data_IF_984195691819
#
_entry.id   IF_984195691819
#
_cell.length_a   1.000
_cell.length_b   1.000
_cell.length_c   1.000
_cell.angle_alpha   90.00
_cell.angle_beta   90.00
_cell.angle_gamma   90.00
#
_symmetry.space_group_name_H-M   'P 1'
#
loop_
_entity.id
_entity.type
_entity.pdbx_description
1 polymer ?
#
# COMPACT_ATOMS: atom_id res chain seq x y z
N UNK A 1 16.78 8.97 4.15
CA UNK A 1 16.69 7.69 3.86
C UNK A 1 17.21 7.62 2.39
N UNK A 2 18.28 7.59 1.51
CA UNK A 2 18.49 7.52 0.32
C UNK A 2 17.86 6.63 -0.53
N UNK A 3 16.88 7.47 -1.33
CA UNK A 3 15.69 6.52 -2.20
C UNK A 3 16.66 5.81 -3.47
N UNK A 4 17.04 6.39 -4.05
CA UNK A 4 17.87 5.84 -5.18
C UNK A 4 18.57 4.49 -4.73
N UNK A 5 18.31 3.70 -3.91
CA UNK A 5 19.01 2.25 -3.68
C UNK A 5 18.05 1.43 -3.23
N UNK A 6 16.74 1.88 -3.78
CA UNK A 6 15.49 1.26 -3.99
C UNK A 6 15.15 0.49 -5.23
N UNK A 7 14.53 -0.65 -5.00
CA UNK A 7 14.36 -1.52 -6.37
C UNK A 7 13.51 -0.10 -7.39
N UNK A 8 13.72 -0.38 -8.92
CA UNK A 8 12.97 0.45 -9.44
C UNK A 8 11.54 0.67 -8.71
N UNK A 9 10.64 -0.36 -8.96
CA UNK A 9 9.24 -0.63 -8.71
C UNK A 9 8.62 0.15 -7.51
N UNK A 10 9.80 -0.25 -6.15
CA UNK A 10 9.36 0.38 -5.15
C UNK A 10 10.12 1.62 -4.82
N UNK A 11 10.69 2.36 -5.56
CA UNK A 11 10.97 3.62 -6.14
C UNK A 11 9.88 4.77 -6.48
N UNK A 12 9.31 3.93 -7.52
CA UNK A 12 8.28 4.67 -8.12
C UNK A 12 6.82 4.84 -6.99
N UNK A 13 6.76 3.40 -6.28
CA UNK A 13 5.70 3.58 -5.62
C UNK A 13 5.68 4.71 -4.57
N UNK A 14 7.23 4.36 -3.72
CA UNK A 14 7.39 5.57 -2.81
C UNK A 14 7.23 7.79 -3.14
N UNK A 15 7.60 7.57 -5.02
CA UNK A 15 7.13 8.37 -4.98
C UNK A 15 5.48 9.05 -5.79
N UNK A 16 5.22 8.21 -6.06
CA UNK A 16 3.43 8.36 -5.65
C UNK A 16 2.85 8.63 -4.34
N UNK A 17 3.39 8.19 -3.58
CA UNK A 17 3.19 8.20 -2.19
C UNK A 17 3.56 9.46 -1.79
N UNK A 18 4.67 10.04 -1.92
CA UNK A 18 5.05 11.08 -1.92
C UNK A 18 4.63 12.46 -1.96
N UNK A 19 4.32 12.78 -3.66
CA UNK A 19 4.27 13.65 -4.50
C UNK A 19 2.48 13.71 -4.63
N UNK A 20 2.00 12.49 -4.79
CA UNK A 20 0.60 12.57 -4.78
C UNK A 20 -0.31 12.30 -3.81
N UNK A 21 0.03 11.39 -2.99
CA UNK A 21 -0.89 11.15 -2.06
C UNK A 21 -0.16 11.25 -0.66
N UNK A 22 0.13 12.28 -0.41
CA UNK A 22 0.68 13.28 0.77
C UNK A 22 1.70 11.83 2.26
N UNK A 23 1.90 11.29 1.42
CA UNK A 23 3.00 10.11 2.44
C UNK A 23 3.56 11.02 3.44
N UNK A 24 3.85 10.93 4.68
CA UNK A 24 4.57 11.42 6.29
C UNK A 24 4.86 10.36 7.12
N UNK A 25 5.83 10.67 7.52
CA UNK A 25 5.85 9.79 8.95
C UNK A 25 6.20 8.45 8.35
N UNK A 26 7.32 7.91 7.56
CA UNK A 26 7.28 6.87 6.66
C UNK A 26 8.81 6.49 6.44
N UNK A 27 9.05 4.72 6.32
CA UNK A 27 9.83 3.67 6.54
C UNK A 27 9.54 2.63 5.36
N UNK A 28 10.71 2.53 4.55
CA UNK A 28 10.94 1.11 3.77
C UNK A 28 11.41 0.19 4.14
N UNK A 29 10.36 -0.87 4.57
CA UNK A 29 11.17 -2.54 4.80
C UNK A 29 11.81 -3.19 3.45
N UNK A 30 12.50 -3.28 3.59
CA UNK A 30 13.42 -4.28 2.59
C UNK A 30 13.08 -5.64 2.41
N UNK A 31 13.39 -6.38 0.92
CA UNK A 31 13.88 -8.02 0.92
C UNK A 31 12.92 -8.76 2.23
N UNK A 32 11.57 -8.47 2.15
CA UNK A 32 10.47 -9.41 2.90
C UNK A 32 10.75 -10.45 2.63
N UNK A 33 10.78 -11.62 3.18
CA UNK A 33 9.93 -12.52 2.57
C UNK A 33 8.38 -13.26 3.05
N UNK A 34 7.74 -12.96 1.69
CA UNK A 34 6.17 -13.67 1.92
C UNK A 34 5.89 -14.35 2.62
N UNK A 35 6.53 -15.82 2.26
CA UNK A 35 5.95 -17.25 2.50
C UNK A 35 7.81 -18.10 2.92
N UNK A 36 7.83 -19.03 4.17
CA UNK A 36 8.90 -19.43 3.97
C UNK A 36 9.26 -20.45 2.87
N UNK A 37 8.37 -21.30 2.17
CA UNK A 37 8.13 -21.98 1.35
C UNK A 37 8.48 -21.23 -0.28
N UNK A 38 8.80 -20.17 0.05
CA UNK A 38 9.35 -19.25 -1.55
C UNK A 38 10.25 -18.48 -1.27
N UNK A 39 11.18 -17.94 -2.33
CA UNK A 39 12.03 -17.08 -2.45
C UNK A 39 11.59 -16.09 -2.40
N UNK A 40 10.10 -15.58 -2.33
CA UNK A 40 9.30 -14.14 -2.70
C UNK A 40 10.06 -13.63 -1.78
N UNK A 41 10.27 -12.41 -2.29
CA UNK A 41 10.68 -11.03 -1.29
C UNK A 41 10.17 -10.07 -1.65
N UNK A 42 9.57 -8.98 -0.87
CA UNK A 42 9.17 -7.99 -0.93
C UNK A 42 9.38 -6.52 -0.46
N UNK A 43 9.27 -5.36 -0.69
CA UNK A 43 9.34 -4.28 0.04
C UNK A 43 8.12 -3.48 0.69
N UNK A 44 7.57 -3.22 1.73
CA UNK A 44 6.60 -2.52 2.71
C UNK A 44 7.17 -1.40 2.87
N UNK A 45 6.20 -0.45 2.60
CA UNK A 45 6.59 1.28 2.36
C UNK A 45 5.45 1.30 3.99
N UNK A 46 5.91 1.65 4.89
CA UNK A 46 5.22 2.36 6.19
C UNK A 46 4.78 3.96 6.12
N UNK A 47 3.80 4.56 6.66
CA UNK A 47 3.43 5.60 7.01
C UNK A 47 2.09 6.38 6.90
N UNK A 48 2.08 7.15 7.51
CA UNK A 48 0.46 7.93 7.20
C UNK A 48 0.43 8.91 6.49
N UNK A 49 -0.98 8.34 5.61
CA UNK A 49 -1.39 8.88 4.19
C UNK A 49 -2.95 9.67 4.61
N UNK A 50 -3.13 10.59 3.91
CA UNK A 50 -4.43 11.70 4.13
C UNK A 50 -5.84 10.64 3.13
N UNK A 51 -6.17 10.64 3.62
CA UNK A 51 -7.70 8.95 3.35
C UNK A 51 -8.35 9.62 2.16
N UNK A 52 -8.32 10.77 2.01
CA UNK A 52 -9.43 11.06 0.87
C UNK A 52 -8.40 10.82 -0.66
N UNK A 53 -7.33 10.80 -0.50
CA UNK A 53 -6.03 10.40 -1.98
C UNK A 53 -6.54 9.06 -2.23
N UNK A 54 -6.80 8.22 -1.24
CA UNK A 54 -6.46 6.75 -1.72
C UNK A 54 -7.92 6.19 -2.19
N UNK A 55 -9.42 6.97 -1.45
CA UNK A 55 -10.66 6.37 -1.68
C UNK A 55 -10.86 6.80 -2.89
N UNK A 56 -10.20 8.18 -3.59
CA UNK A 56 -10.87 8.93 -4.98
C UNK A 56 -10.51 8.22 -6.15
N UNK A 57 -9.41 6.63 -6.07
CA UNK A 57 -9.01 6.37 -7.50
C UNK A 57 -9.58 4.81 -8.12
N UNK A 58 -10.14 4.19 -6.83
CA UNK A 58 -11.60 3.28 -7.19
C UNK A 58 -12.74 3.45 -7.43
N UNK A 59 -13.05 4.98 -7.22
CA UNK A 59 -14.42 5.68 -7.66
C UNK A 59 -14.49 6.06 -9.14
N UNK A 60 -13.27 6.93 -9.19
CA UNK A 60 -13.36 7.55 -10.52
C UNK A 60 -13.49 6.68 -11.64
N UNK A 61 -12.87 5.28 -11.88
CA UNK A 61 -13.27 4.29 -12.99
C UNK A 61 -14.46 3.89 -12.76
N UNK A 62 -15.48 4.09 -11.67
CA UNK A 62 -16.65 3.42 -12.03
C UNK A 62 -17.96 4.75 -11.82
N UNK A 63 -17.58 5.65 -11.66
CA UNK A 63 -18.25 6.96 -11.87
C UNK A 63 -17.32 8.24 -13.28
N UNK A 64 -17.54 7.79 -13.66
CA UNK A 64 -18.08 8.66 -15.19
C UNK A 64 -19.41 8.92 -14.98
N UNK A 65 -19.77 9.79 -13.83
CA UNK A 65 -21.21 10.35 -13.49
C UNK A 65 -20.75 11.16 -11.79
N UNK A 66 -21.02 12.60 -12.33
CA UNK A 66 -21.13 13.83 -10.89
C UNK A 66 -20.07 13.86 -10.38
N UNK A 67 -19.81 15.45 -10.62
CA UNK A 67 -18.89 16.28 -9.40
C UNK A 67 -18.91 15.99 -8.25
N UNK A 68 -17.80 16.04 -8.04
CA UNK A 68 -17.50 15.71 -6.48
C UNK A 68 -17.05 16.95 -6.05
N UNK A 69 -18.02 17.10 -4.88
CA UNK A 69 -17.65 18.42 -3.58
C UNK A 69 -16.70 17.95 -2.98
N UNK A 70 -15.63 18.66 -3.39
CA UNK A 70 -14.48 18.68 -2.13
C UNK A 70 -15.17 18.99 -0.96
N UNK A 71 -14.88 17.85 -0.09
CA UNK A 71 -15.12 18.33 1.82
C UNK A 71 -14.38 19.38 1.68
N UNK A 72 -14.74 20.26 3.15
CA UNK A 72 -13.68 21.54 3.33
C UNK A 72 -12.51 20.69 4.39
N UNK A 73 -11.43 21.32 3.87
CA UNK A 73 -10.27 20.69 4.06
C UNK A 73 -9.58 20.60 5.76
N UNK A 74 -10.53 21.14 6.51
CA UNK A 74 -10.17 21.04 8.06
C UNK A 74 -10.43 19.28 8.91
N UNK A 75 -10.92 18.52 8.43
CA UNK A 75 -10.85 17.41 8.91
C UNK A 75 -10.16 16.10 8.16
N UNK A 76 -8.92 16.66 7.67
CA UNK A 76 -8.42 15.76 7.05
C UNK A 76 -7.42 14.71 7.94
N UNK A 77 -8.21 13.39 8.11
CA UNK A 77 -7.60 12.59 9.24
C UNK A 77 -6.21 11.39 8.45
N UNK A 78 -5.27 11.31 8.90
CA UNK A 78 -4.11 10.69 8.21
C UNK A 78 -4.33 9.34 8.67
N UNK A 79 -4.32 8.29 7.57
CA UNK A 79 -4.46 6.92 8.36
C UNK A 79 -3.02 6.12 8.07
N UNK A 80 -2.42 5.87 8.95
CA UNK A 80 -1.13 4.90 9.02
C UNK A 80 -1.60 3.50 8.26
N UNK A 81 -1.01 3.44 7.18
CA UNK A 81 -0.77 2.80 6.04
C UNK A 81 0.15 1.89 6.06
N UNK A 82 0.16 0.70 5.53
CA UNK A 82 1.48 -0.22 4.76
C UNK A 82 1.21 -0.41 3.47
N UNK A 83 2.31 -0.67 2.60
CA UNK A 83 1.92 -0.57 1.13
C UNK A 83 3.23 -1.59 0.97
N UNK A 84 2.57 -2.70 0.30
CA UNK A 84 3.54 -4.11 0.02
C UNK A 84 3.35 -3.91 -1.30
N UNK A 85 4.84 -3.36 -1.86
CA UNK A 85 5.28 -3.29 -3.55
C UNK A 85 5.45 -4.55 -4.05
N UNK A 86 4.59 -5.63 -5.06
CA UNK A 86 4.76 -6.02 -6.19
C UNK A 86 5.17 -5.57 -7.13
N UNK A 87 6.10 -5.89 -7.91
CA UNK A 87 6.63 -5.37 -9.41
C UNK A 87 5.64 -6.38 -10.20
N UNK A 88 5.18 -5.54 -11.22
CA UNK A 88 4.38 -6.10 -12.36
C UNK A 88 4.91 -7.21 -13.03
N UNK A 89 6.33 -7.47 -13.22
CA UNK A 89 6.88 -8.48 -13.74
C UNK A 89 6.75 -9.74 -13.35
N UNK A 90 6.02 -9.66 -12.19
CA UNK A 90 5.85 -11.08 -11.52
C UNK A 90 4.19 -11.67 -12.54
N UNK A 91 4.42 -12.17 -13.53
CA UNK A 91 3.41 -13.14 -14.77
C UNK A 91 2.22 -13.04 -14.30
N UNK A 92 1.14 -12.63 -14.60
CA UNK A 92 -0.23 -12.41 -14.09
C UNK A 92 -0.51 -13.50 -12.80
N UNK A 93 -0.76 -12.34 -11.54
CA UNK A 93 -0.98 -12.77 -10.33
C UNK A 93 -2.91 -13.04 -10.19
N UNK A 94 -2.87 -14.28 -10.49
CA UNK A 94 -4.03 -15.15 -9.82
C UNK A 94 -3.67 -15.06 -8.50
N UNK A 95 -3.88 -13.83 -7.53
CA UNK A 95 -3.62 -13.97 -6.02
C UNK A 95 -4.36 -14.64 -5.59
N UNK A 96 -3.78 -15.79 -5.01
CA UNK A 96 -4.52 -16.73 -4.27
C UNK A 96 -5.10 -16.18 -3.16
N UNK A 97 -6.35 -16.54 -2.69
CA UNK A 97 -6.37 -15.94 -1.21
C UNK A 97 -5.61 -15.95 0.08
N UNK A 98 -5.33 -17.18 -0.31
CA UNK A 98 -3.60 -17.57 1.07
C UNK A 98 -2.73 -16.55 0.70
N UNK A 99 -1.97 -16.56 -0.54
CA UNK A 99 -0.84 -15.33 -0.80
C UNK A 99 -1.32 -14.05 -0.37
N UNK A 100 -2.72 -13.81 -0.56
CA UNK A 100 -3.24 -12.55 0.24
C UNK A 100 -2.71 -12.12 1.44
N UNK A 101 -3.27 -13.65 1.71
CA UNK A 101 -3.00 -13.77 3.14
C UNK A 101 -1.36 -13.26 4.11
N UNK A 102 -0.62 -14.19 3.44
CA UNK A 102 1.01 -14.70 3.95
C UNK A 102 1.16 -13.30 3.44
N UNK A 103 1.08 -12.16 2.46
CA UNK A 103 1.52 -10.58 1.98
C UNK A 103 0.65 -9.96 3.32
N UNK A 104 -0.07 -10.33 3.83
CA UNK A 104 -0.63 -9.22 4.96
C UNK A 104 0.08 -9.74 6.07
N UNK A 105 0.38 -10.62 6.37
CA UNK A 105 0.95 -11.73 7.51
C UNK A 105 2.49 -11.17 7.68
N UNK A 106 3.09 -10.89 6.67
CA UNK A 106 4.58 -10.51 6.22
C UNK A 106 4.48 -9.16 6.79
N UNK A 107 3.31 -7.82 6.22
CA UNK A 107 3.49 -6.35 6.23
C UNK A 107 3.08 -6.65 7.84
N UNK A 108 2.53 -7.39 8.71
CA UNK A 108 2.14 -7.21 10.02
C UNK A 108 3.35 -7.51 11.02
N UNK A 109 4.03 -8.90 10.69
CA UNK A 109 5.39 -9.07 11.00
C UNK A 109 6.20 -8.31 11.08
N UNK A 110 6.61 -7.49 10.02
CA UNK A 110 7.66 -6.28 9.78
C UNK A 110 7.39 -5.10 9.86
N UNK A 111 6.04 -4.59 10.91
CA UNK A 111 5.47 -3.70 11.35
C UNK A 111 6.76 -2.59 12.04
N UNK A 112 7.40 -1.40 12.00
CA UNK A 112 7.94 -0.75 12.92
C UNK A 112 7.50 -0.73 14.00
N UNK A 113 8.37 -1.17 15.25
CA UNK A 113 7.75 -1.40 16.88
C UNK A 113 7.62 0.02 17.53
N UNK A 114 7.34 1.24 16.57
CA UNK A 114 7.63 2.84 17.15
C UNK A 114 6.12 3.17 16.60
N UNK A 115 5.47 2.32 16.04
CA UNK A 115 3.81 2.78 15.61
C UNK A 115 3.04 1.68 15.95
N UNK A 116 2.47 2.35 17.54
CA UNK A 116 1.07 1.61 17.71
C UNK A 116 -0.23 2.16 17.36
N UNK A 117 -0.64 2.23 15.81
CA UNK A 117 -1.59 2.70 15.40
C UNK A 117 -2.99 1.65 15.47
N UNK A 118 -3.79 1.54 16.47
CA UNK A 118 -5.25 0.72 16.49
C UNK A 118 -5.54 0.12 15.12
N UNK A 119 -5.67 1.36 14.19
CA UNK A 119 -6.26 1.53 12.80
C UNK A 119 -5.01 1.65 11.82
N UNK A 120 -5.08 0.17 11.08
CA UNK A 120 -3.90 0.12 9.90
C UNK A 120 -4.26 -0.12 8.59
N UNK A 121 -4.36 0.20 7.69
CA UNK A 121 -4.71 -0.08 6.65
C UNK A 121 -3.65 -0.82 5.60
N UNK A 122 -4.26 -1.89 4.85
CA UNK A 122 -2.96 -2.68 4.15
C UNK A 122 -3.39 -2.43 2.89
N UNK A 123 -2.06 -2.01 1.92
CA UNK A 123 -2.53 -1.61 0.36
C UNK A 123 -1.73 -2.96 -0.09
N UNK A 124 -1.79 -3.58 -1.41
CA UNK A 124 -1.21 -3.88 -1.85
C UNK A 124 -1.17 -3.05 -3.39
N UNK A 125 0.40 -2.78 -3.80
CA UNK A 125 0.68 -1.85 -4.53
C UNK A 125 1.44 -2.69 -5.72
N UNK A 126 0.78 -2.33 -6.97
CA UNK A 126 1.14 -3.11 -8.09
C UNK A 126 1.74 -2.26 -9.11
N UNK A 127 2.93 -2.36 -9.46
CA UNK A 127 3.67 -1.26 -10.55
C UNK A 127 4.04 -1.92 -11.43
N UNK A 128 3.94 -1.62 -12.72
CA UNK A 128 4.79 -1.93 -14.37
C UNK A 128 5.66 -0.55 -14.50
N UNK A 129 6.02 0.43 -13.84
CA UNK A 129 6.79 1.80 -14.07
C UNK A 129 6.19 2.65 -15.22
N UNK A 130 5.07 1.91 -15.77
CA UNK A 130 3.92 3.11 -16.54
C UNK A 130 2.60 3.55 -15.85
N UNK A 131 1.87 2.71 -15.19
CA UNK A 131 0.99 2.58 -13.76
C UNK A 131 1.69 1.86 -12.47
N UNK A 132 0.83 2.68 -11.92
CA UNK A 132 0.21 2.59 -10.46
C UNK A 132 -0.78 1.83 -9.99
N UNK A 133 -1.14 0.54 -9.03
CA UNK A 133 -2.36 0.27 -8.61
C UNK A 133 -2.26 0.19 -7.40
N UNK A 134 -3.16 0.51 -6.62
CA UNK A 134 -3.51 0.17 -5.17
C UNK A 134 -4.51 -0.39 -4.58
N UNK A 135 -4.60 -1.67 -4.14
CA UNK A 135 -5.61 -2.54 -4.03
C UNK A 135 -5.34 -2.78 -1.99
N UNK A 136 -6.94 -2.26 -1.66
CA UNK A 136 -6.88 -2.53 -0.29
C UNK A 136 -7.04 -4.35 0.06
N UNK A 137 -6.28 -4.63 1.21
CA UNK A 137 -6.15 -5.67 1.55
C UNK A 137 -7.26 -5.88 2.91
N UNK A 138 -8.24 -6.25 2.24
CA UNK A 138 -9.80 -6.56 3.60
C UNK A 138 -9.29 -7.68 4.37
N UNK A 139 -8.65 -7.34 5.66
CA UNK A 139 -8.67 -8.33 6.34
C UNK A 139 -10.18 -8.94 6.91
N UNK A 140 -10.44 -10.37 6.57
CA UNK A 140 -11.46 -10.75 6.82
C UNK A 140 -12.01 -10.83 8.19
N UNK A 141 -13.16 -10.11 7.96
CA UNK A 141 -13.78 -9.47 9.31
C UNK A 141 -14.25 -10.92 10.23
N UNK A 142 -13.44 -10.83 11.20
CA UNK A 142 -13.20 -12.37 12.15
C UNK A 142 -14.65 -11.66 12.93
N UNK A 143 -15.69 -11.45 12.73
CA UNK A 143 -16.90 -11.69 13.56
C UNK A 143 -16.82 -12.36 14.60
N UNK A 144 -17.13 -11.44 15.84
CA UNK A 144 -16.93 -12.72 16.78
C UNK A 144 -17.82 -13.62 17.36
#
# INVERSE_FOLDING_TARGET
MNISLLVPGTQEVLNDLLVKRGLTEWQVVRDIRVSTDSNEVVDVIYGNVLTSELEDERIERKRKRKTAKKLPSDKQESTYCCFVVLPAISCSPTLSIKRLLELQQCADANEPTVVISAIKRTFLSITDAANISYYVLQTPAILP
#
